data_IF_088513103388
#
_entry.id   IF_088513103388
#
_cell.length_a   1.000
_cell.length_b   1.000
_cell.length_c   1.000
_cell.angle_alpha   90.00
_cell.angle_beta   90.00
_cell.angle_gamma   90.00
#
_symmetry.space_group_name_H-M   'P 1'
#
loop_
_entity.id
_entity.type
_entity.pdbx_description
1 polymer ?
#
# COMPACT_ATOMS: atom_id res chain seq x y z
N UNK A 1 -63.36 14.91 -17.16
CA UNK A 1 -62.22 15.86 -17.51
C UNK A 1 -61.26 15.38 -16.71
N UNK A 2 -60.40 14.59 -17.80
CA UNK A 2 -58.60 14.09 -17.21
C UNK A 2 -58.03 15.24 -17.85
N UNK A 3 -56.92 15.32 -16.44
CA UNK A 3 -56.15 15.93 -16.81
C UNK A 3 -54.35 15.14 -17.53
N UNK A 4 -53.93 15.72 -18.56
CA UNK A 4 -52.87 14.77 -19.33
C UNK A 4 -51.71 15.84 -18.27
N UNK A 5 -50.59 14.98 -17.66
CA UNK A 5 -49.53 15.43 -17.14
C UNK A 5 -48.50 15.26 -18.80
N UNK A 6 -47.85 16.75 -17.96
CA UNK A 6 -46.58 17.23 -19.04
C UNK A 6 -45.65 16.44 -19.24
N UNK A 7 -44.87 15.90 -20.55
CA UNK A 7 -43.62 15.01 -20.16
C UNK A 7 -42.47 15.62 -19.94
N UNK A 8 -41.91 14.60 -18.86
CA UNK A 8 -40.76 14.72 -18.42
C UNK A 8 -39.52 15.29 -19.18
N UNK A 9 -38.93 16.49 -18.86
CA UNK A 9 -37.57 16.82 -19.52
C UNK A 9 -36.38 15.76 -19.26
N UNK A 10 -36.23 15.31 -20.12
CA UNK A 10 -35.23 14.62 -20.27
C UNK A 10 -33.73 15.38 -19.73
N UNK A 11 -32.78 14.77 -18.97
CA UNK A 11 -31.63 15.55 -18.55
C UNK A 11 -30.71 15.18 -19.60
N UNK A 12 -29.99 16.39 -19.35
CA UNK A 12 -28.64 16.91 -20.62
C UNK A 12 -27.80 16.04 -20.32
N UNK A 13 -27.34 15.27 -21.24
CA UNK A 13 -26.54 14.29 -21.86
C UNK A 13 -24.97 15.07 -21.22
N UNK A 14 -24.14 14.42 -20.16
CA UNK A 14 -23.45 14.60 -19.26
C UNK A 14 -22.19 14.77 -20.76
N UNK A 15 -21.41 15.59 -20.68
CA UNK A 15 -20.53 15.98 -21.58
C UNK A 15 -19.49 14.86 -21.65
N UNK A 16 -19.35 13.93 -22.45
CA UNK A 16 -17.85 13.55 -22.62
C UNK A 16 -16.75 13.46 -22.50
N UNK A 17 -15.75 13.56 -21.11
CA UNK A 17 -14.43 14.41 -21.31
C UNK A 17 -13.76 13.60 -22.35
N UNK A 18 -13.63 13.86 -23.49
CA UNK A 18 -12.25 13.48 -23.84
C UNK A 18 -11.02 13.48 -22.76
N UNK A 19 -10.72 12.75 -22.59
CA UNK A 19 -9.31 12.41 -22.09
C UNK A 19 -8.50 12.35 -23.30
N UNK A 20 -7.57 13.22 -23.71
CA UNK A 20 -6.52 13.48 -24.57
C UNK A 20 -5.64 11.87 -24.56
N UNK A 21 -5.67 11.41 -25.65
CA UNK A 21 -4.81 9.94 -25.51
C UNK A 21 -3.64 10.32 -25.28
N UNK A 22 -2.88 9.94 -24.16
CA UNK A 22 -1.84 10.09 -23.70
C UNK A 22 -0.80 9.11 -24.98
N UNK A 23 0.12 10.07 -25.34
CA UNK A 23 0.95 10.09 -26.75
C UNK A 23 1.56 8.33 -26.46
N UNK A 24 1.91 7.93 -27.54
CA UNK A 24 2.34 6.45 -27.00
C UNK A 24 4.26 6.36 -26.97
N UNK A 25 4.79 7.81 -26.18
CA UNK A 25 5.59 7.33 -26.09
C UNK A 25 6.42 6.45 -24.93
N UNK A 26 7.46 5.33 -25.86
CA UNK A 26 7.40 4.58 -24.39
C UNK A 26 7.85 5.13 -23.22
N UNK A 27 7.79 4.44 -22.56
CA UNK A 27 7.62 4.78 -21.11
C UNK A 27 9.15 4.70 -19.96
N UNK A 28 9.84 6.05 -20.17
CA UNK A 28 10.91 6.35 -19.94
C UNK A 28 11.59 4.79 -18.95
N UNK A 29 12.43 4.70 -19.18
CA UNK A 29 13.55 3.66 -18.01
C UNK A 29 13.27 4.16 -16.91
N UNK A 30 12.81 3.56 -15.57
CA UNK A 30 13.04 4.01 -14.15
C UNK A 30 14.14 4.36 -13.84
N UNK A 31 14.68 5.38 -13.40
CA UNK A 31 16.15 5.32 -13.33
C UNK A 31 17.04 4.73 -11.69
N UNK A 32 17.99 3.98 -12.11
CA UNK A 32 18.54 3.31 -11.50
C UNK A 32 18.67 3.50 -10.15
N UNK A 33 19.18 4.77 -9.87
CA UNK A 33 19.24 5.53 -8.32
C UNK A 33 18.18 7.00 -8.89
N UNK A 34 16.97 6.59 -8.52
CA UNK A 34 15.53 7.85 -8.40
C UNK A 34 16.44 8.31 -6.77
N UNK A 35 15.70 9.99 -6.63
CA UNK A 35 15.39 10.50 -5.47
C UNK A 35 14.85 9.72 -4.37
N UNK A 36 15.06 10.02 -3.23
CA UNK A 36 14.33 9.38 -2.00
C UNK A 36 12.94 9.59 -2.05
N UNK A 37 12.16 8.30 -1.64
CA UNK A 37 10.80 8.40 -1.97
C UNK A 37 10.17 8.86 -3.41
N UNK A 38 10.65 8.51 -4.50
CA UNK A 38 10.29 8.16 -5.56
C UNK A 38 9.40 7.26 -5.94
N UNK A 39 8.07 7.58 -6.31
CA UNK A 39 7.13 6.59 -6.95
C UNK A 39 7.61 5.91 -8.01
N UNK A 40 7.17 4.25 -7.54
CA UNK A 40 7.27 3.89 -9.05
C UNK A 40 5.85 3.80 -10.05
N UNK A 41 6.20 4.00 -11.35
CA UNK A 41 4.84 3.73 -12.02
C UNK A 41 4.28 2.99 -12.43
N UNK A 42 3.97 2.35 -11.62
CA UNK A 42 2.97 1.65 -11.49
C UNK A 42 1.11 2.24 -11.63
N UNK A 43 0.32 1.68 -12.86
CA UNK A 43 -0.65 1.74 -13.51
C UNK A 43 -2.03 1.62 -12.20
N UNK A 44 -1.99 0.51 -11.83
CA UNK A 44 -2.64 -0.17 -10.98
C UNK A 44 -2.76 0.60 -9.43
N UNK A 45 -1.54 1.20 -8.89
CA UNK A 45 -1.61 0.98 -7.66
C UNK A 45 -1.01 2.92 -7.47
N UNK A 46 -1.32 3.71 -6.53
CA UNK A 46 -0.05 4.29 -6.01
C UNK A 46 0.10 4.03 -4.86
N UNK A 47 1.50 4.89 -5.06
CA UNK A 47 2.50 4.96 -3.40
C UNK A 47 3.40 3.76 -3.14
N UNK A 48 3.59 2.94 -4.12
CA UNK A 48 4.49 2.09 -4.31
C UNK A 48 5.61 2.61 -4.50
N UNK A 49 6.63 2.91 -3.84
CA UNK A 49 8.38 3.93 -3.62
C UNK A 49 9.57 3.04 -3.06
N UNK A 50 10.41 2.82 -3.73
CA UNK A 50 11.71 2.87 -3.71
C UNK A 50 12.16 3.47 -1.95
N UNK A 51 12.94 2.83 -1.56
CA UNK A 51 13.72 3.73 -0.05
C UNK A 51 14.70 3.31 -0.01
N UNK A 52 15.65 3.51 -1.34
CA UNK A 52 16.95 3.62 -1.30
C UNK A 52 17.44 4.94 -1.68
N UNK A 53 18.52 5.49 -0.78
CA UNK A 53 18.85 7.33 -1.30
C UNK A 53 18.53 7.87 0.13
N UNK A 54 17.56 7.12 1.05
CA UNK A 54 17.72 8.03 2.61
C UNK A 54 18.76 7.79 3.14
N UNK A 55 19.34 9.19 3.57
CA UNK A 55 20.73 9.10 4.90
C UNK A 55 20.18 8.77 5.53
N UNK A 56 22.10 8.31 5.56
CA UNK A 56 21.57 7.30 7.19
C UNK A 56 23.07 7.95 7.68
N UNK A 57 22.89 7.25 9.10
CA UNK A 57 24.43 7.83 9.45
C UNK A 57 25.95 8.10 9.31
N UNK A 58 26.87 8.24 9.47
CA UNK A 58 27.94 8.53 8.91
C UNK A 58 28.62 8.94 7.66
N UNK A 59 27.17 9.86 6.83
CA UNK A 59 27.44 9.87 5.50
C UNK A 59 27.04 8.55 4.38
N UNK A 60 26.47 7.29 4.99
CA UNK A 60 25.77 6.72 4.10
C UNK A 60 24.51 6.68 4.02
N UNK A 61 24.05 6.01 2.78
CA UNK A 61 22.69 6.15 2.62
C UNK A 61 22.13 4.47 2.48
N UNK A 62 20.66 4.10 2.69
CA UNK A 62 20.30 3.66 1.92
C UNK A 62 20.37 2.60 0.53
N UNK A 63 20.96 1.62 0.61
CA UNK A 63 21.03 1.33 -0.67
C UNK A 63 20.01 1.00 -1.68
N UNK A 64 19.99 1.31 -2.72
CA UNK A 64 18.86 1.34 -4.06
C UNK A 64 18.46 -0.33 -4.09
N UNK A 65 17.16 -0.38 -5.08
CA UNK A 65 16.50 -2.17 -4.91
C UNK A 65 16.78 -2.71 -3.91
N UNK A 66 16.71 -2.69 -1.98
CA UNK A 66 16.94 -3.11 -1.36
C UNK A 66 15.10 -3.40 -0.93
N UNK A 67 14.95 -1.69 -0.50
CA UNK A 67 13.48 -2.29 0.22
C UNK A 67 12.58 -0.96 -1.04
N UNK A 68 11.47 -1.61 -0.57
CA UNK A 68 10.42 -1.00 -1.00
C UNK A 68 9.15 -1.28 -0.58
N UNK A 69 8.17 -0.10 -0.55
CA UNK A 69 7.02 0.11 0.35
C UNK A 69 5.96 0.41 -1.15
N UNK A 70 4.47 -0.33 -0.71
CA UNK A 70 3.47 0.16 -1.32
C UNK A 70 2.37 -0.48 -1.00
N UNK A 71 0.96 -0.70 -2.16
CA UNK A 71 0.03 -1.26 -1.79
C UNK A 71 -0.15 -2.81 -1.85
N UNK A 72 -0.90 -3.56 -1.06
CA UNK A 72 -1.31 -4.78 -1.95
C UNK A 72 -0.57 -5.07 -2.95
N UNK A 73 0.22 -6.24 -3.43
CA UNK A 73 0.81 -6.42 -4.66
C UNK A 73 -0.39 -7.17 -5.60
N UNK A 74 -1.46 -7.94 -4.72
CA UNK A 74 -3.05 -8.43 -5.59
C UNK A 74 -3.55 -7.42 -6.31
N UNK A 75 -3.43 -6.13 -5.53
CA UNK A 75 -4.35 -4.68 -6.43
C UNK A 75 -3.47 -4.43 -7.79
N UNK A 76 -2.12 -5.13 -8.12
CA UNK A 76 -1.66 -4.74 -9.36
C UNK A 76 -2.36 -5.98 -10.21
N UNK A 77 -2.79 -5.61 -10.84
CA UNK A 77 -3.53 -6.82 -11.68
C UNK A 77 -3.17 -6.85 -13.13
N UNK A 78 -3.04 -5.24 -13.67
CA UNK A 78 -2.41 -5.07 -15.07
C UNK A 78 -0.95 -6.10 -15.15
N UNK A 79 -1.03 -6.74 -16.70
CA UNK A 79 0.00 -7.55 -17.29
C UNK A 79 1.25 -6.03 -17.19
N UNK A 80 1.48 -5.00 -17.51
CA UNK A 80 2.17 -3.88 -17.61
C UNK A 80 3.03 -3.88 -15.64
N UNK A 81 1.83 -3.63 -14.89
CA UNK A 81 2.76 -3.63 -13.58
C UNK A 81 3.32 -4.75 -13.15
N UNK A 82 2.76 -5.94 -13.42
CA UNK A 82 2.95 -7.48 -13.23
C UNK A 82 4.63 -7.85 -13.61
N UNK A 83 4.68 -7.44 -14.87
CA UNK A 83 6.06 -7.33 -15.65
C UNK A 83 7.01 -6.37 -14.91
N UNK A 84 6.62 -5.08 -14.41
CA UNK A 84 7.43 -4.14 -13.65
C UNK A 84 7.53 -4.46 -12.10
N UNK A 85 6.75 -5.32 -11.56
CA UNK A 85 6.69 -5.95 -10.34
C UNK A 85 7.42 -7.45 -10.36
N UNK A 86 7.24 -7.56 -11.12
CA UNK A 86 8.77 -9.12 -11.25
C UNK A 86 10.30 -8.80 -11.81
N UNK A 87 10.10 -7.55 -12.19
CA UNK A 87 11.62 -6.75 -12.93
C UNK A 87 12.32 -6.11 -11.59
N UNK A 88 11.74 -6.08 -10.18
CA UNK A 88 12.19 -5.44 -9.27
C UNK A 88 12.97 -7.18 -8.57
N UNK A 89 12.74 -7.80 -8.71
CA UNK A 89 13.67 -9.12 -8.49
C UNK A 89 13.15 -9.46 -6.89
N UNK A 90 12.25 -9.29 -6.51
CA UNK A 90 12.06 -9.17 -5.26
C UNK A 90 11.76 -11.06 -4.41
N UNK A 91 12.58 -10.77 -3.26
CA UNK A 91 12.90 -11.87 -2.58
C UNK A 91 11.80 -12.28 -1.52
N UNK A 92 11.50 -11.38 -1.04
CA UNK A 92 10.55 -10.92 0.44
C UNK A 92 8.98 -10.09 0.04
N UNK A 93 8.03 -10.73 0.07
CA UNK A 93 7.15 -9.55 0.37
C UNK A 93 6.55 -9.78 1.41
N UNK A 94 6.55 -8.84 2.51
CA UNK A 94 5.60 -8.50 3.63
C UNK A 94 4.83 -8.08 3.90
N UNK A 95 4.04 -8.90 4.44
CA UNK A 95 2.11 -8.37 3.66
C UNK A 95 2.09 -8.08 5.74
N UNK A 96 1.40 -6.30 5.26
CA UNK A 96 1.24 -5.84 7.03
C UNK A 96 0.05 -6.26 7.24
N UNK A 97 -0.87 -6.56 6.52
CA UNK A 97 -2.38 -6.44 6.38
C UNK A 97 -2.73 -7.51 7.62
N UNK A 98 -4.22 -7.56 8.28
CA UNK A 98 -5.11 -8.24 8.56
C UNK A 98 -5.12 -9.46 7.88
N UNK A 99 -5.62 -10.66 8.42
CA UNK A 99 -6.21 -11.99 7.54
C UNK A 99 -7.29 -11.56 6.84
N UNK A 100 -8.31 -10.86 7.56
CA UNK A 100 -9.55 -10.78 6.29
C UNK A 100 -9.18 -9.69 5.51
N UNK A 101 -7.91 -8.91 5.40
CA UNK A 101 -7.80 -7.74 4.28
C UNK A 101 -6.87 -8.66 3.26
N UNK A 102 -5.98 -10.01 3.59
CA UNK A 102 -5.62 -10.11 3.14
C UNK A 102 -6.35 -11.66 1.87
N UNK A 103 -7.27 -12.03 2.54
CA UNK A 103 -8.39 -12.87 1.82
C UNK A 103 -8.77 -12.26 1.24
N UNK A 104 -8.94 -11.33 1.25
CA UNK A 104 -10.25 -10.53 0.48
C UNK A 104 -9.34 -10.19 -1.32
N UNK A 105 -8.72 -10.12 -0.36
CA UNK A 105 -7.39 -9.66 -1.86
C UNK A 105 -6.03 -10.38 -2.10
N UNK A 106 -5.70 -11.36 -2.32
CA UNK A 106 -4.64 -12.16 -2.03
C UNK A 106 -3.28 -11.01 -2.97
N UNK A 107 -2.20 -11.40 -2.42
CA UNK A 107 -0.74 -10.87 -2.70
C UNK A 107 -0.66 -11.80 -4.43
N UNK A 108 -0.15 -11.14 -4.89
CA UNK A 108 0.73 -11.77 -6.26
C UNK A 108 2.00 -11.60 -5.91
N UNK A 109 2.71 -13.15 -6.09
CA UNK A 109 3.81 -13.36 -5.38
C UNK A 109 4.94 -13.66 -6.93
N UNK A 110 5.62 -12.76 -7.25
CA UNK A 110 6.76 -12.99 -8.19
C UNK A 110 7.21 -14.21 -8.01
N UNK A 111 7.89 -15.02 -8.82
CA UNK A 111 8.40 -16.18 -8.83
C UNK A 111 9.76 -15.98 -8.34
N UNK A 112 10.11 -16.70 -7.44
CA UNK A 112 11.62 -16.44 -6.52
C UNK A 112 11.10 -15.73 -5.35
N UNK A 113 9.94 -15.09 -4.72
CA UNK A 113 10.09 -14.30 -3.97
C UNK A 113 8.98 -15.37 -2.97
N UNK A 114 9.10 -14.88 -1.71
CA UNK A 114 8.58 -15.83 -0.84
C UNK A 114 7.46 -14.11 0.32
N UNK A 115 6.18 -15.09 0.61
CA UNK A 115 5.19 -14.35 1.28
C UNK A 115 5.20 -14.05 2.31
N UNK A 116 5.36 -13.42 3.49
CA UNK A 116 5.14 -13.68 4.81
C UNK A 116 4.16 -12.21 5.16
N UNK A 117 3.00 -13.07 5.79
CA UNK A 117 1.62 -12.47 6.35
C UNK A 117 2.45 -11.79 8.18
N UNK A 118 2.36 -10.76 8.50
CA UNK A 118 2.55 -10.33 9.67
C UNK A 118 1.73 -8.95 9.71
N UNK A 119 0.31 -8.90 10.40
CA UNK A 119 -0.46 -7.69 10.77
C UNK A 119 0.46 -7.09 11.46
N UNK A 120 0.72 -5.77 11.25
CA UNK A 120 1.37 -4.62 11.71
C UNK A 120 0.35 -3.98 13.03
N UNK A 121 -0.80 -4.05 13.01
CA UNK A 121 -1.75 -3.67 13.88
C UNK A 121 -2.38 -4.85 14.46
N UNK A 122 -2.05 -4.45 16.19
CA UNK A 122 -2.73 -5.85 16.94
C UNK A 122 -3.71 -5.00 18.17
N UNK A 123 -4.69 -5.24 18.44
CA UNK A 123 -5.23 -4.81 19.78
C UNK A 123 -4.52 -5.23 21.03
N UNK A 124 -4.67 -4.70 21.82
CA UNK A 124 -3.91 -4.88 23.33
C UNK A 124 -4.02 -6.77 23.85
N UNK A 125 -5.05 -7.33 22.93
CA UNK A 125 -5.82 -8.19 23.76
C UNK A 125 -4.95 -9.62 21.78
N UNK A 126 -4.38 -8.98 21.32
CA UNK A 126 -3.23 -9.77 20.20
C UNK A 126 -4.37 -10.16 19.48
N UNK A 127 -5.63 -9.69 19.14
CA UNK A 127 -6.59 -9.39 17.84
C UNK A 127 -5.95 -8.15 17.12
N UNK A 128 -6.21 -8.99 15.19
CA UNK A 128 -5.70 -8.12 14.18
C UNK A 128 -6.88 -7.39 14.34
N UNK A 129 -6.40 -5.80 13.63
CA UNK A 129 -7.33 -4.76 13.73
C UNK A 129 -7.29 -4.47 11.87
N UNK A 130 -8.32 -4.65 11.54
CA UNK A 130 -9.10 -4.58 9.83
C UNK A 130 -9.61 -3.31 9.65
N UNK A 131 -9.14 -2.34 10.93
CA UNK A 131 -9.98 -0.79 10.44
C UNK A 131 -11.33 -0.80 9.91
N UNK A 132 -11.96 -1.99 10.63
CA UNK A 132 -13.71 -2.36 10.01
C UNK A 132 -13.88 -1.16 11.30
N UNK A 133 -15.14 -0.42 11.13
CA UNK A 133 -16.60 0.69 12.46
C UNK A 133 -15.89 -0.09 13.94
N UNK A 134 -15.81 -1.63 13.85
CA UNK A 134 -16.22 -1.83 14.94
C UNK A 134 -14.49 -1.78 15.78
N UNK A 135 -13.85 -2.09 14.65
CA UNK A 135 -12.46 -2.34 15.37
C UNK A 135 -11.93 -0.70 15.78
N UNK A 136 -12.11 0.65 14.89
CA UNK A 136 -12.55 1.34 15.17
C UNK A 136 -12.87 1.95 16.50
N UNK A 137 -13.77 1.74 16.59
CA UNK A 137 -15.14 1.73 17.80
C UNK A 137 -14.11 1.29 19.32
N UNK A 138 -13.47 -0.22 18.91
CA UNK A 138 -12.76 -1.02 19.73
C UNK A 138 -11.80 -0.08 20.13
N UNK A 139 -10.94 0.45 19.35
CA UNK A 139 -9.45 0.71 19.87
C UNK A 139 -9.94 2.46 20.64
N UNK A 140 -10.89 3.37 20.05
CA UNK A 140 -11.56 4.23 20.66
C UNK A 140 -12.03 4.61 22.30
N UNK A 141 -12.50 3.17 22.62
CA UNK A 141 -13.14 2.75 23.97
C UNK A 141 -11.98 2.33 25.06
N UNK A 142 -10.97 2.16 24.42
CA UNK A 142 -9.59 1.68 25.27
C UNK A 142 -8.69 2.87 25.74
N UNK A 143 -9.48 4.51 24.56
CA UNK A 143 -8.28 5.54 25.20
C UNK A 143 -8.87 6.66 25.52
N UNK A 144 -10.10 6.29 26.37
CA UNK A 144 -10.58 7.41 27.83
C UNK A 144 -9.88 7.80 28.81
N UNK A 145 -8.15 8.05 28.98
CA UNK A 145 -7.93 8.58 29.87
C UNK A 145 -6.61 9.20 29.47
N UNK A 146 -6.27 9.21 28.50
CA UNK A 146 -4.72 10.04 28.17
C UNK A 146 -5.00 11.26 27.06
N UNK A 147 -5.34 11.99 26.39
CA UNK A 147 -5.14 13.73 25.72
C UNK A 147 -4.72 12.95 24.56
N UNK A 148 -3.54 11.81 24.13
CA UNK A 148 -3.55 10.96 23.39
C UNK A 148 -4.10 10.85 21.91
N UNK A 149 -3.90 11.03 20.54
CA UNK A 149 -5.01 11.55 19.44
C UNK A 149 -4.85 9.89 19.18
N UNK A 150 -5.94 9.29 19.05
CA UNK A 150 -6.14 7.44 18.13
C UNK A 150 -4.97 7.31 17.26
N UNK A 151 -4.61 7.89 16.31
CA UNK A 151 -3.51 8.04 14.93
C UNK A 151 -2.11 7.86 15.60
N UNK A 152 -1.88 8.77 16.99
CA UNK A 152 -0.53 8.95 17.80
C UNK A 152 -0.38 7.07 18.17
N UNK A 153 -1.25 6.80 19.13
CA UNK A 153 -1.57 5.35 19.46
C UNK A 153 -1.87 4.09 18.69
N UNK A 154 -2.02 4.64 17.37
CA UNK A 154 -1.70 3.34 16.42
C UNK A 154 -0.36 3.57 15.78
N UNK A 155 0.31 4.71 15.24
CA UNK A 155 1.51 5.10 15.03
C UNK A 155 2.79 4.22 16.10
N UNK A 156 2.57 4.62 17.00
CA UNK A 156 3.14 3.77 18.16
C UNK A 156 3.39 2.45 18.40
N UNK A 157 2.23 2.00 17.92
CA UNK A 157 1.87 0.46 18.47
C UNK A 157 2.59 -0.41 17.00
N UNK A 158 2.17 0.28 15.65
CA UNK A 158 3.00 0.59 14.59
C UNK A 158 4.90 0.26 14.52
N UNK A 159 5.23 1.18 15.04
CA UNK A 159 6.67 1.61 15.22
C UNK A 159 7.19 0.36 16.19
N UNK A 160 6.66 0.78 17.29
CA UNK A 160 7.40 -0.27 18.59
C UNK A 160 7.00 -1.66 18.72
N UNK A 161 8.52 -2.38 19.01
CA UNK A 161 7.92 -3.71 19.49
C UNK A 161 7.41 -4.77 18.21
N UNK A 162 6.98 -4.10 17.28
CA UNK A 162 6.39 -4.48 15.98
C UNK A 162 7.37 -5.84 15.71
N UNK A 163 6.62 -7.36 15.04
CA UNK A 163 6.81 -8.29 15.24
C UNK A 163 7.55 -8.30 13.59
N UNK A 164 6.99 -7.41 12.63
CA UNK A 164 6.51 -7.61 11.17
C UNK A 164 8.07 -6.68 11.08
N UNK A 165 8.50 -5.75 11.54
CA UNK A 165 9.48 -5.10 11.38
C UNK A 165 10.98 -5.83 11.78
N UNK A 166 10.60 -6.71 13.08
CA UNK A 166 11.30 -7.62 13.50
C UNK A 166 12.06 -8.73 12.33
N UNK A 167 11.01 -9.13 11.48
CA UNK A 167 10.91 -9.97 10.43
C UNK A 167 11.76 -9.25 9.22
N UNK A 168 11.38 -8.03 8.91
CA UNK A 168 12.12 -6.88 7.97
C UNK A 168 13.56 -6.82 8.47
N UNK A 169 14.19 -6.30 9.59
CA UNK A 169 15.58 -6.66 9.96
C UNK A 169 16.24 -8.00 9.96
N UNK A 170 15.52 -8.76 10.39
CA UNK A 170 16.21 -10.13 9.66
C UNK A 170 16.36 -10.91 8.38
N UNK A 171 15.52 -10.40 7.73
CA UNK A 171 15.53 -10.99 6.53
C UNK A 171 16.60 -9.91 5.41
N UNK A 172 16.33 -8.92 5.62
CA UNK A 172 17.57 -7.80 5.12
C UNK A 172 18.89 -8.21 5.91
N UNK A 173 19.35 -9.04 7.25
CA UNK A 173 20.69 -9.60 7.74
C UNK A 173 20.92 -10.32 7.12
N UNK A 174 20.10 -11.43 6.62
CA UNK A 174 20.36 -12.63 5.92
C UNK A 174 20.75 -12.14 4.56
N UNK A 175 20.52 -11.07 3.98
CA UNK A 175 20.40 -10.55 2.43
C UNK A 175 19.26 -11.32 1.99
N UNK A 176 18.00 -11.40 2.37
CA UNK A 176 17.51 -11.51 1.80
C UNK A 176 16.18 -10.59 0.97
#
# INVERSE_FOLDING_TARGET
GTASLPPRRGRPAKPFYNFPVLSSAAPKPFPAHPAPGTQLPFEGGNNFRELGGYEADEGKHVKWGQIYRGISTGALTGEADRKLLDSLGLRLILDLRSEAEAEKQPDYVPDGARLVRICSLCGSDGREIAFSPEDVAHLLQGQKDEGHNLADAMYRQMLFGNKAYKELFRALEAGE
#
